data_IF_355250716336
#
_entry.id   IF_355250716336
#
_cell.length_a   1.000
_cell.length_b   1.000
_cell.length_c   1.000
_cell.angle_alpha   90.00
_cell.angle_beta   90.00
_cell.angle_gamma   90.00
#
_symmetry.space_group_name_H-M   'P 1'
#
loop_
_entity.id
_entity.type
_entity.pdbx_description
1 polymer ?
#
# COMPACT_ATOMS: atom_id res chain seq x y z
N UNK A 1 -6.52 3.82 -17.18
CA UNK A 1 -6.57 2.44 -17.45
C UNK A 1 -5.02 2.28 -17.66
N UNK A 2 -4.45 3.07 -19.15
CA UNK A 2 -2.95 3.16 -18.86
C UNK A 2 -2.28 4.81 -18.53
N UNK A 3 -3.16 5.62 -18.26
CA UNK A 3 -2.25 7.05 -17.46
C UNK A 3 -2.37 6.66 -16.05
N UNK A 4 -2.99 5.31 -15.44
CA UNK A 4 -2.30 5.06 -13.88
C UNK A 4 -1.10 4.37 -13.80
N UNK A 5 -0.58 3.97 -14.80
CA UNK A 5 0.56 3.47 -14.75
C UNK A 5 1.92 4.37 -14.69
N UNK A 6 1.37 5.65 -15.46
CA UNK A 6 2.21 7.09 -15.53
C UNK A 6 2.54 7.70 -14.62
N UNK A 7 1.47 7.93 -13.38
CA UNK A 7 1.31 8.02 -12.16
C UNK A 7 1.92 7.44 -11.40
N UNK A 8 2.31 6.48 -11.03
CA UNK A 8 3.04 5.50 -10.24
C UNK A 8 4.74 5.33 -10.55
N UNK A 9 4.70 4.86 -12.45
CA UNK A 9 6.44 5.32 -12.69
C UNK A 9 6.97 6.58 -12.34
N UNK A 10 5.63 7.81 -11.99
CA UNK A 10 6.49 8.95 -11.35
C UNK A 10 6.91 9.50 -10.08
N UNK A 11 6.12 8.38 -9.24
CA UNK A 11 6.01 8.26 -7.89
C UNK A 11 7.23 7.37 -7.85
N UNK A 12 7.14 6.31 -8.32
CA UNK A 12 8.09 4.94 -8.33
C UNK A 12 9.79 6.14 -8.86
N UNK A 13 9.75 7.04 -9.51
CA UNK A 13 11.40 7.61 -9.83
C UNK A 13 11.48 8.74 -8.75
N UNK A 14 10.47 9.22 -8.44
CA UNK A 14 10.97 10.00 -7.13
C UNK A 14 11.57 9.65 -5.56
N UNK A 15 11.21 8.10 -5.82
CA UNK A 15 12.04 7.29 -4.92
C UNK A 15 12.82 6.28 -5.00
N UNK A 16 13.50 6.78 -6.75
CA UNK A 16 14.41 5.47 -6.60
C UNK A 16 14.19 4.00 -6.97
N UNK A 17 12.71 3.81 -7.11
CA UNK A 17 12.21 2.64 -6.91
C UNK A 17 11.39 1.82 -8.08
N UNK A 18 11.68 2.78 -9.83
CA UNK A 18 11.40 2.43 -10.85
C UNK A 18 11.84 1.28 -11.53
N UNK A 19 12.58 0.67 -10.84
CA UNK A 19 13.21 -0.45 -11.52
C UNK A 19 12.39 -1.47 -10.88
N UNK A 20 12.06 -1.24 -9.67
CA UNK A 20 11.40 -2.33 -9.21
C UNK A 20 9.94 -2.78 -9.39
N UNK A 21 9.64 -1.87 -9.65
CA UNK A 21 8.09 -1.79 -10.27
C UNK A 21 7.90 -3.02 -11.05
N UNK A 22 6.69 -3.61 -10.87
CA UNK A 22 6.16 -4.62 -11.59
C UNK A 22 4.88 -4.43 -12.61
N UNK A 23 5.09 -4.99 -13.96
CA UNK A 23 3.98 -4.57 -15.19
C UNK A 23 2.96 -5.11 -14.60
N UNK A 24 1.92 -4.41 -14.69
CA UNK A 24 0.55 -4.71 -13.86
C UNK A 24 -0.50 -5.66 -15.10
N UNK A 25 -0.56 -6.91 -15.26
CA UNK A 25 -1.63 -7.28 -16.20
C UNK A 25 -3.63 -7.03 -15.40
N UNK A 26 -4.14 -6.84 -16.34
CA UNK A 26 -5.65 -7.14 -16.21
C UNK A 26 -6.13 -7.62 -15.05
N UNK A 27 -6.22 -7.43 -13.66
CA UNK A 27 -6.76 -8.14 -12.77
C UNK A 27 -8.42 -8.30 -13.03
N UNK A 28 -9.03 -9.31 -12.95
CA UNK A 28 -10.10 -10.02 -12.94
C UNK A 28 -11.17 -10.20 -11.54
N UNK A 29 -11.27 -8.54 -10.64
CA UNK A 29 -11.82 -8.81 -9.37
C UNK A 29 -13.41 -9.16 -9.75
N UNK A 30 -13.57 -10.16 -8.65
CA UNK A 30 -15.34 -10.53 -8.37
C UNK A 30 -15.34 -10.27 -7.53
N UNK A 31 -16.33 -8.96 -7.61
CA UNK A 31 -16.92 -8.51 -6.69
C UNK A 31 -17.67 -9.24 -6.13
N UNK A 32 -17.76 -8.90 -4.36
CA UNK A 32 -18.75 -10.20 -3.90
C UNK A 32 -20.02 -9.49 -3.50
N UNK A 33 -21.21 -10.27 -3.72
CA UNK A 33 -22.81 -9.84 -3.34
C UNK A 33 -22.15 -9.30 -1.94
N UNK A 34 -21.88 -9.11 -1.03
CA UNK A 34 -21.25 -7.81 0.34
C UNK A 34 -21.24 -7.06 0.24
N UNK A 35 -21.35 -5.84 0.95
CA UNK A 35 -21.23 -4.68 0.88
C UNK A 35 -20.20 -4.33 0.67
N UNK A 36 -19.53 -3.71 -0.31
CA UNK A 36 -18.07 -3.34 -0.88
C UNK A 36 -17.29 -2.05 0.15
N UNK A 37 -15.81 -2.56 0.50
CA UNK A 37 -15.33 -2.08 1.65
C UNK A 37 -14.92 -1.07 0.81
N UNK A 38 -14.33 -1.03 -0.32
CA UNK A 38 -15.13 0.50 -1.19
C UNK A 38 -16.10 1.79 -1.06
N UNK A 39 -17.13 0.94 -1.11
CA UNK A 39 -18.20 1.61 -0.58
C UNK A 39 -18.27 1.62 1.18
N UNK A 40 -17.68 1.12 1.79
CA UNK A 40 -17.44 1.82 3.34
C UNK A 40 -16.35 2.77 3.38
N UNK A 41 -15.56 2.37 2.60
CA UNK A 41 -14.53 3.63 2.52
C UNK A 41 -15.46 5.22 2.40
N UNK A 42 -15.53 5.23 1.10
CA UNK A 42 -16.46 6.22 0.79
C UNK A 42 -17.81 6.94 1.71
N UNK A 43 -18.03 5.99 2.14
CA UNK A 43 -19.32 6.38 3.27
C UNK A 43 -18.86 6.99 4.02
N UNK A 44 -17.43 6.89 4.84
CA UNK A 44 -16.54 7.49 5.63
C UNK A 44 -16.25 8.41 5.17
N UNK A 45 -15.78 8.85 3.83
CA UNK A 45 -14.98 9.95 3.62
C UNK A 45 -13.41 9.78 3.78
N UNK A 46 -12.73 9.09 4.29
CA UNK A 46 -11.61 8.96 4.28
C UNK A 46 -11.15 7.33 4.58
N UNK A 47 -9.98 6.90 4.21
CA UNK A 47 -9.22 5.35 3.82
C UNK A 47 -7.89 5.48 4.96
N UNK A 48 -8.10 4.82 6.18
CA UNK A 48 -7.45 4.45 6.76
C UNK A 48 -6.26 3.38 6.90
N UNK A 49 -5.01 3.95 6.49
CA UNK A 49 -3.94 3.17 5.93
C UNK A 49 -3.13 2.63 6.93
N UNK A 50 -2.91 1.67 7.18
CA UNK A 50 -1.88 0.50 8.69
C UNK A 50 -0.73 0.68 7.74
N UNK A 51 0.16 1.27 8.36
CA UNK A 51 2.06 1.36 7.97
C UNK A 51 2.75 0.97 8.97
N UNK A 52 4.10 1.04 8.71
CA UNK A 52 5.28 1.07 9.68
C UNK A 52 5.85 1.71 8.84
N UNK A 53 7.35 2.03 9.60
CA UNK A 53 8.36 3.09 9.19
C UNK A 53 9.38 1.97 8.32
N UNK A 54 9.18 2.06 6.99
CA UNK A 54 9.99 1.33 6.10
C UNK A 54 10.32 2.52 4.70
N UNK A 55 11.47 2.74 5.24
CA UNK A 55 12.19 3.66 3.72
C UNK A 55 12.71 2.65 3.00
N UNK A 56 12.59 2.76 1.15
CA UNK A 56 12.13 4.10 0.59
C UNK A 56 10.49 3.87 0.56
N UNK A 57 9.67 2.64 1.00
CA UNK A 57 8.40 2.84 0.92
C UNK A 57 7.63 3.45 1.39
N UNK A 58 7.56 3.46 3.34
CA UNK A 58 6.89 4.60 3.85
C UNK A 58 7.91 5.13 4.76
N UNK A 59 7.97 6.14 5.39
CA UNK A 59 9.07 6.73 5.89
C UNK A 59 8.41 8.45 6.33
N UNK A 60 9.60 8.88 7.16
CA UNK A 60 8.78 10.12 7.90
C UNK A 60 9.59 11.28 7.87
N UNK A 61 9.23 12.70 6.60
CA UNK A 61 10.39 13.83 6.38
C UNK A 61 10.27 14.26 7.94
N UNK A 62 11.41 15.61 7.31
CA UNK A 62 11.66 16.55 8.68
C UNK A 62 10.48 16.63 9.50
N UNK A 63 9.44 17.05 9.02
CA UNK A 63 8.10 18.02 9.26
C UNK A 63 7.37 16.89 9.50
N UNK A 64 7.88 15.72 10.48
CA UNK A 64 6.86 14.68 10.91
C UNK A 64 6.15 13.93 9.89
N UNK A 65 6.13 14.00 8.31
CA UNK A 65 4.90 14.00 7.61
C UNK A 65 5.17 12.77 6.52
N UNK A 66 4.13 11.62 6.52
CA UNK A 66 4.35 10.51 5.54
C UNK A 66 4.63 10.71 4.79
N UNK A 67 6.00 9.95 3.95
CA UNK A 67 6.46 10.05 2.92
C UNK A 67 6.73 8.59 2.43
N UNK A 68 7.05 8.21 0.98
CA UNK A 68 7.72 7.51 0.33
C UNK A 68 6.86 7.01 -0.69
N UNK A 69 7.03 5.92 -1.58
CA UNK A 69 6.23 4.83 -2.63
C UNK A 69 5.34 4.78 -2.15
N UNK A 70 4.67 4.16 -1.05
CA UNK A 70 3.46 3.42 -0.88
C UNK A 70 2.89 4.55 -0.17
N UNK A 71 3.11 5.77 0.33
CA UNK A 71 2.47 6.54 1.00
C UNK A 71 1.99 7.84 0.03
N UNK A 72 2.68 7.92 -0.84
CA UNK A 72 2.16 8.82 -1.94
C UNK A 72 1.19 8.08 -3.34
N UNK A 73 1.65 6.74 -3.42
CA UNK A 73 0.49 6.11 -4.05
C UNK A 73 -1.26 5.63 -3.09
N UNK A 74 -1.14 5.41 -1.99
CA UNK A 74 -2.00 5.59 -1.33
C UNK A 74 -2.44 6.91 -1.41
N UNK A 75 -2.23 8.04 -1.10
CA UNK A 75 -2.89 9.47 -1.15
C UNK A 75 -3.44 9.48 -2.85
N UNK A 76 -3.13 9.06 -3.81
CA UNK A 76 -3.24 9.38 -4.89
C UNK A 76 -4.22 8.37 -5.16
N UNK A 77 -4.40 6.80 -4.66
CA UNK A 77 -5.83 6.03 -4.82
C UNK A 77 -6.69 6.52 -4.00
N UNK A 78 -6.34 7.32 -2.65
CA UNK A 78 -7.47 8.14 -2.04
C UNK A 78 -8.07 9.70 -2.88
N UNK A 79 -7.09 10.19 -3.41
CA UNK A 79 -7.74 11.08 -4.25
C UNK A 79 -8.55 10.49 -5.55
N UNK A 80 -8.06 9.58 -5.96
CA UNK A 80 -8.77 8.53 -7.27
C UNK A 80 -10.46 8.37 -6.58
N UNK A 81 -10.46 8.01 -5.17
CA UNK A 81 -11.51 7.30 -5.00
C UNK A 81 -12.90 8.47 -4.46
N UNK A 82 -12.15 9.96 -4.20
CA UNK A 82 -12.71 11.29 -3.60
C UNK A 82 -12.53 11.06 -1.93
N UNK A 83 -11.25 10.52 -1.17
CA UNK A 83 -11.63 10.43 0.59
C UNK A 83 -10.34 10.98 0.69
N UNK A 84 -10.16 11.40 1.90
CA UNK A 84 -9.11 11.46 2.61
C UNK A 84 -8.25 10.49 2.85
N UNK A 85 -6.84 10.20 3.21
CA UNK A 85 -5.79 9.42 3.70
C UNK A 85 -5.37 9.98 4.85
N UNK A 86 -6.01 9.04 5.81
CA UNK A 86 -5.23 8.45 7.34
C UNK A 86 -4.43 7.96 7.72
N UNK A 87 -2.95 7.85 8.02
CA UNK A 87 -2.01 6.98 8.22
C UNK A 87 -2.10 6.46 9.90
N UNK A 88 -2.02 5.43 10.14
CA UNK A 88 -1.87 5.04 11.14
C UNK A 88 -1.00 3.79 11.47
N UNK A 89 0.14 4.07 12.29
CA UNK A 89 1.26 3.15 12.34
C UNK A 89 0.40 1.97 13.12
N UNK A 90 0.56 0.55 12.83
CA UNK A 90 0.07 -0.79 13.36
C UNK A 90 1.80 -1.20 14.15
N UNK A 91 1.03 -2.26 14.94
CA UNK A 91 2.34 -3.62 15.17
C UNK A 91 2.12 -4.00 13.85
N UNK A 92 3.23 -4.70 13.46
CA UNK A 92 3.02 -5.45 12.08
C UNK A 92 2.37 -6.94 12.29
N UNK A 93 2.80 -7.28 13.29
CA UNK A 93 2.11 -9.07 13.88
C UNK A 93 0.33 -8.85 13.66
N UNK A 94 0.24 -7.25 14.29
CA UNK A 94 -1.15 -7.44 14.62
C UNK A 94 -2.08 -7.25 13.40
N UNK A 95 -1.46 -6.66 12.63
CA UNK A 95 -2.27 -6.48 10.77
C UNK A 95 -3.29 -7.15 10.13
N UNK A 96 -3.90 -8.21 11.05
CA UNK A 96 -4.77 -8.81 10.70
C UNK A 96 -6.08 -8.10 11.22
N UNK A 97 -5.64 -8.73 12.61
CA UNK A 97 -6.49 -8.16 13.83
C UNK A 97 -7.06 -6.64 13.63
N UNK A 98 -5.82 -5.90 13.32
CA UNK A 98 -6.15 -4.21 12.91
C UNK A 98 -7.15 -4.11 11.91
N UNK A 99 -7.07 -4.81 10.61
CA UNK A 99 -8.28 -4.88 9.96
C UNK A 99 -9.41 -5.50 9.77
N UNK A 100 -9.44 -6.70 10.66
CA UNK A 100 -10.63 -7.02 11.11
C UNK A 100 -11.29 -6.31 11.93
N UNK A 101 -10.89 -5.54 12.63
CA UNK A 101 -11.63 -5.02 13.67
C UNK A 101 -12.16 -3.30 13.20
N UNK A 102 -11.56 -3.13 11.94
CA UNK A 102 -12.01 -1.99 11.32
C UNK A 102 -11.02 -0.79 12.07
N UNK A 103 -10.36 -1.03 12.02
CA UNK A 103 -9.45 0.22 12.75
C UNK A 103 -8.67 0.73 12.12
N UNK A 104 -8.45 -0.07 10.94
CA UNK A 104 -7.80 0.16 9.76
C UNK A 104 -8.40 -0.56 8.73
N UNK A 105 -8.43 0.45 7.16
CA UNK A 105 -8.91 0.14 5.99
C UNK A 105 -7.82 -0.86 5.05
N UNK A 106 -7.41 -0.24 5.24
CA UNK A 106 -6.19 -1.22 4.10
C UNK A 106 -4.89 -1.24 4.96
N UNK A 107 -4.10 -2.07 4.73
CA UNK A 107 -2.67 -2.42 5.21
C UNK A 107 -1.31 -2.12 4.07
N UNK A 108 -0.79 -1.04 3.76
CA UNK A 108 -0.43 -0.48 2.82
C UNK A 108 1.36 -0.16 3.41
N UNK A 109 2.09 -1.18 3.12
CA UNK A 109 3.51 -1.15 3.98
C UNK A 109 4.32 -2.31 3.09
N UNK A 110 4.75 -2.00 1.89
CA UNK A 110 5.68 -2.72 1.17
C UNK A 110 5.55 -4.49 1.03
N UNK A 111 4.57 -4.82 1.78
CA UNK A 111 3.74 -6.60 2.17
C UNK A 111 4.27 -7.26 1.44
N UNK A 112 5.04 -8.37 1.63
CA UNK A 112 4.98 -9.48 1.00
C UNK A 112 3.82 -10.41 0.72
N UNK A 113 3.85 -10.91 -0.35
CA UNK A 113 2.61 -12.46 -0.34
C UNK A 113 2.99 -12.91 -0.85
N UNK A 114 2.69 -13.26 0.97
CA UNK A 114 2.54 -15.15 1.31
C UNK A 114 1.66 -15.67 1.07
N UNK A 115 1.64 -17.35 1.26
CA UNK A 115 0.25 -18.25 1.51
C UNK A 115 -0.72 -18.19 2.63
N UNK A 116 0.56 -17.46 3.80
CA UNK A 116 -0.31 -16.88 5.36
C UNK A 116 -1.01 -15.71 4.86
N UNK A 117 -0.42 -14.89 4.33
CA UNK A 117 -1.42 -13.01 3.94
C UNK A 117 -2.24 -13.55 3.21
N UNK A 118 -2.33 -14.10 1.99
CA UNK A 118 -3.32 -14.24 0.82
C UNK A 118 -4.58 -15.05 1.03
N UNK A 119 -4.82 -15.80 2.41
CA UNK A 119 -5.33 -16.52 2.96
C UNK A 119 -6.07 -16.29 4.22
N UNK A 120 -5.81 -14.77 4.56
CA UNK A 120 -5.79 -14.25 5.39
C UNK A 120 -6.84 -12.84 5.74
N UNK A 121 -6.02 -12.29 3.94
CA UNK A 121 -6.69 -11.34 3.97
C UNK A 121 -6.68 -10.89 2.08
N UNK A 122 -7.44 -10.47 1.62
CA UNK A 122 -7.43 -9.96 0.38
C UNK A 122 -6.47 -9.02 0.02
N UNK A 123 -5.93 -9.34 -1.59
CA UNK A 123 -4.47 -8.41 -1.84
C UNK A 123 -4.53 -8.52 -2.89
N UNK A 124 -3.70 -7.07 -3.40
CA UNK A 124 -3.66 -6.86 -4.79
C UNK A 124 -2.50 -7.88 -5.45
N UNK A 125 -2.62 -7.21 -6.25
CA UNK A 125 -1.91 -7.92 -7.57
C UNK A 125 -0.07 -7.31 -7.09
N UNK A 126 0.98 -7.99 -6.49
CA UNK A 126 1.99 -7.43 -6.71
C UNK A 126 2.33 -6.73 -7.61
N UNK A 127 2.99 -5.20 -6.65
CA UNK A 127 3.50 -4.05 -7.95
C UNK A 127 4.64 -3.82 -7.65
N UNK A 128 5.38 -4.50 -6.63
CA UNK A 128 7.27 -4.28 -6.74
C UNK A 128 7.51 -5.58 -6.34
N UNK A 129 8.75 -5.92 -7.12
CA UNK A 129 10.33 -6.73 -6.58
C UNK A 129 10.62 -6.26 -5.19
N UNK A 130 10.29 -7.53 -4.31
CA UNK A 130 11.45 -7.41 -3.25
C UNK A 130 12.28 -8.49 -3.08
N UNK A 131 13.20 -8.37 -2.35
CA UNK A 131 14.56 -9.40 -2.28
C UNK A 131 14.86 -9.10 -0.65
N UNK A 132 15.72 -9.70 0.20
CA UNK A 132 15.96 -9.81 0.70
C UNK A 132 18.22 -10.13 0.49
N UNK A 133 18.53 -9.00 1.02
CA UNK A 133 19.91 -8.98 1.00
C UNK A 133 21.14 -9.03 1.83
N UNK A 134 21.83 -9.70 1.89
CA UNK A 134 23.30 -9.67 2.26
C UNK A 134 24.26 -8.43 2.36
N UNK A 135 24.16 -7.62 3.11
CA UNK A 135 25.24 -6.33 2.96
C UNK A 135 26.77 -6.57 3.77
N UNK A 136 27.41 -6.78 3.07
CA UNK A 136 28.61 -6.90 3.43
C UNK A 136 29.72 -5.19 3.36
N UNK A 137 30.49 -5.22 4.60
CA UNK A 137 31.36 -3.82 4.57
C UNK A 137 32.92 -4.10 3.47
N UNK A 138 32.77 -3.41 2.38
CA UNK A 138 33.64 -3.45 1.31
C UNK A 138 34.95 -3.53 1.91
N UNK A 139 35.66 -4.41 1.61
CA UNK A 139 37.49 -4.43 2.18
C UNK A 139 37.97 -3.61 1.48
#
# INVERSE_FOLDING_TARGET
>A
RSSDLGSAQEIAKKYGVQDSLLEQEPCEFKQSDSDSDVDYIKSQGKMIVGITEFEPMDYKDKDDKWIGFDADMARLVGEKLGVDVEFVVIDWDNKVMELDSKKIDVVWNGMTLTDEVTKSMECTNAYCNNAQVVVEREK
#
